data_IF_179045649025
#
_entry.id   IF_179045649025
#
_cell.length_a   1.000
_cell.length_b   1.000
_cell.length_c   1.000
_cell.angle_alpha   90.00
_cell.angle_beta   90.00
_cell.angle_gamma   90.00
#
_symmetry.space_group_name_H-M   'P 1'
#
loop_
_entity.id
_entity.type
_entity.pdbx_description
1 polymer ?
#
# COMPACT_ATOMS: atom_id res chain seq x y z
N UNK A 1 49.43 2.86 3.98
CA UNK A 1 48.53 1.85 4.44
C UNK A 1 47.49 2.33 5.14
N UNK A 2 46.50 3.59 4.28
CA UNK A 2 44.82 3.35 4.75
C UNK A 2 44.30 3.21 3.90
N UNK A 3 43.11 2.87 4.56
CA UNK A 3 42.15 2.39 3.89
C UNK A 3 40.80 3.79 4.38
N UNK A 4 40.49 4.24 3.28
CA UNK A 4 39.73 5.14 2.93
C UNK A 4 38.30 4.63 3.10
N UNK A 5 37.30 4.45 3.83
CA UNK A 5 35.73 3.83 4.12
C UNK A 5 35.11 5.37 3.27
N UNK A 6 33.84 4.70 2.67
CA UNK A 6 33.45 5.83 1.69
C UNK A 6 32.26 6.30 2.79
N UNK A 7 31.70 7.64 2.94
CA UNK A 7 30.66 8.05 3.90
C UNK A 7 29.51 7.87 3.50
N UNK A 8 28.80 7.80 4.48
CA UNK A 8 27.08 7.16 4.84
C UNK A 8 26.18 7.91 4.13
N UNK A 9 26.68 9.28 3.41
CA UNK A 9 25.61 10.32 2.53
C UNK A 9 25.10 9.83 1.62
N UNK A 10 25.71 8.96 1.33
CA UNK A 10 25.15 8.75 -0.39
C UNK A 10 23.46 7.88 -0.51
N UNK A 11 23.35 7.40 0.69
CA UNK A 11 21.67 6.95 0.60
C UNK A 11 20.34 7.32 1.02
N UNK A 12 21.12 8.45 1.72
CA UNK A 12 19.89 9.92 1.42
C UNK A 12 19.19 10.43 0.54
N UNK A 13 20.17 10.49 -0.73
CA UNK A 13 19.97 11.30 -1.65
C UNK A 13 19.47 10.27 -2.52
N UNK A 14 19.88 9.19 -2.99
CA UNK A 14 19.12 8.09 -4.04
C UNK A 14 17.77 8.03 -4.23
N UNK A 15 17.45 8.02 -2.21
CA UNK A 15 15.64 8.11 -1.48
C UNK A 15 15.04 8.93 -2.63
N UNK A 16 15.67 10.30 -2.66
CA UNK A 16 14.96 11.37 -2.72
C UNK A 16 14.42 11.22 -4.47
N UNK A 17 15.35 11.00 -5.63
CA UNK A 17 15.01 10.73 -6.89
C UNK A 17 14.34 9.38 -7.69
N UNK A 18 13.92 8.95 -6.52
CA UNK A 18 13.13 7.38 -6.75
C UNK A 18 11.45 8.39 -7.06
N UNK A 19 11.70 9.14 -5.95
CA UNK A 19 10.04 10.01 -6.23
C UNK A 19 9.46 10.49 -7.38
N UNK A 20 9.87 10.74 -8.59
CA UNK A 20 9.71 11.24 -9.50
C UNK A 20 9.05 10.30 -10.43
N UNK A 21 8.37 9.52 -10.35
CA UNK A 21 7.46 8.48 -10.68
C UNK A 21 6.11 8.33 -9.95
N UNK A 22 5.19 9.65 -9.79
CA UNK A 22 4.33 9.47 -8.67
C UNK A 22 3.27 8.31 -9.32
N UNK A 23 3.38 6.88 -9.81
CA UNK A 23 2.68 5.92 -9.85
C UNK A 23 2.15 5.10 -8.78
N UNK A 24 1.30 5.72 -6.98
CA UNK A 24 1.26 4.70 -6.56
C UNK A 24 1.15 2.92 -6.96
N UNK A 25 1.80 1.99 -6.52
CA UNK A 25 1.68 0.70 -6.94
C UNK A 25 0.06 -0.05 -5.90
N UNK A 26 -0.35 -0.50 -6.93
CA UNK A 26 -1.70 -0.67 -6.87
C UNK A 26 -2.05 -2.29 -6.85
N UNK A 27 -2.19 -2.86 -6.11
CA UNK A 27 -2.74 -4.50 -5.68
C UNK A 27 -3.81 -4.87 -6.29
N UNK A 28 -3.98 -5.95 -6.83
CA UNK A 28 -4.96 -6.86 -7.17
C UNK A 28 -5.88 -7.55 -5.69
N UNK A 29 -6.99 -7.98 -5.39
CA UNK A 29 -7.72 -8.51 -4.83
C UNK A 29 -6.95 -9.49 -4.02
N UNK A 30 -6.59 -10.29 -5.17
CA UNK A 30 -6.20 -11.74 -4.46
C UNK A 30 -4.85 -11.29 -3.69
N UNK A 31 -3.73 -10.38 -4.38
CA UNK A 31 -2.47 -9.78 -3.64
C UNK A 31 -2.85 -9.58 -1.97
N UNK A 32 -4.02 -8.47 -1.97
CA UNK A 32 -4.56 -7.81 -0.69
C UNK A 32 -5.06 -9.16 0.21
N UNK A 33 -5.75 -10.32 -0.41
CA UNK A 33 -6.09 -11.17 0.38
C UNK A 33 -5.08 -12.09 0.70
N UNK A 34 -4.05 -12.18 0.16
CA UNK A 34 -2.39 -12.90 0.54
C UNK A 34 -2.05 -12.24 1.85
N UNK A 35 -1.94 -11.26 1.86
CA UNK A 35 -1.27 -10.53 2.17
C UNK A 35 -1.98 -10.75 4.08
N UNK A 36 -3.83 -10.27 3.81
CA UNK A 36 -4.28 -10.71 5.49
C UNK A 36 -4.49 -11.88 5.33
N UNK A 37 -4.42 -13.00 4.50
CA UNK A 37 -4.70 -14.55 4.91
C UNK A 37 -6.10 -14.40 4.82
N UNK A 38 -6.96 -13.90 3.96
CA UNK A 38 -8.06 -14.00 3.54
C UNK A 38 -9.05 -13.99 2.10
N UNK A 39 -9.66 -14.45 1.94
CA UNK A 39 -10.50 -14.43 0.52
C UNK A 39 -10.56 -13.34 -0.35
N UNK A 40 -10.75 -13.15 -1.58
CA UNK A 40 -10.76 -11.69 -2.32
C UNK A 40 -12.19 -11.33 -1.75
N UNK A 41 -13.22 -12.47 -2.05
CA UNK A 41 -14.55 -11.53 -1.20
C UNK A 41 -14.64 -11.30 -0.45
N UNK A 42 -13.76 -11.75 0.62
CA UNK A 42 -13.86 -10.19 1.91
C UNK A 42 -12.71 -9.34 1.60
N UNK A 43 -12.06 -9.07 0.98
CA UNK A 43 -11.43 -7.72 0.91
C UNK A 43 -12.55 -7.13 -0.22
N UNK A 44 -13.43 -7.74 -1.13
CA UNK A 44 -14.31 -6.96 -1.98
C UNK A 44 -15.41 -6.30 -0.81
N UNK A 45 -16.05 -7.40 0.37
CA UNK A 45 -16.99 -6.43 1.02
C UNK A 45 -16.35 -5.51 1.88
N UNK A 46 -15.26 -5.25 2.11
CA UNK A 46 -14.47 -4.41 2.61
C UNK A 46 -14.12 -3.27 2.16
N UNK A 47 -14.24 -3.06 0.70
CA UNK A 47 -14.23 -1.77 -0.04
C UNK A 47 -15.42 -1.70 -0.44
N UNK A 48 -16.78 -2.84 -0.38
CA UNK A 48 -18.28 -2.18 -0.36
C UNK A 48 -18.74 -1.54 1.16
N UNK A 49 -17.42 -1.55 1.90
CA UNK A 49 -18.11 -1.07 3.31
C UNK A 49 -17.17 -0.08 3.33
N UNK A 50 -16.59 0.55 2.54
CA UNK A 50 -15.85 1.80 2.99
C UNK A 50 -14.28 1.81 3.36
N UNK A 51 -13.74 0.40 4.01
CA UNK A 51 -12.93 0.38 4.81
C UNK A 51 -11.54 0.41 4.54
N UNK A 52 -11.25 0.23 3.12
CA UNK A 52 -10.15 0.23 2.07
C UNK A 52 -10.30 1.13 1.07
N UNK A 53 -10.11 1.76 0.25
CA UNK A 53 -10.24 2.43 -0.93
C UNK A 53 -9.72 1.96 -2.17
N UNK A 54 -10.57 2.14 -3.28
CA UNK A 54 -10.71 1.81 -4.37
C UNK A 54 -10.08 2.03 -5.50
N UNK A 55 -9.87 1.66 -6.20
CA UNK A 55 -9.44 2.42 -7.78
C UNK A 55 -10.49 1.06 -8.51
N UNK A 56 -10.59 1.49 -9.72
CA UNK A 56 -11.68 0.57 -10.81
C UNK A 56 -10.70 0.93 -11.79
N UNK A 57 -10.40 0.08 -12.55
CA UNK A 57 -9.81 -0.39 -14.51
C UNK A 57 -11.19 0.00 -15.01
N UNK A 58 -10.89 0.33 -15.99
CA UNK A 58 -11.37 0.73 -17.36
C UNK A 58 -12.72 -0.46 -17.59
N UNK A 59 -12.44 -1.79 -16.87
CA UNK A 59 -13.00 -2.46 -16.83
C UNK A 59 -13.85 -3.42 -15.86
N UNK A 60 -13.44 -2.16 -14.92
CA UNK A 60 -14.30 -2.22 -13.62
C UNK A 60 -14.00 -3.00 -12.53
N UNK A 61 -12.70 -3.99 -12.51
CA UNK A 61 -11.86 -4.48 -11.56
C UNK A 61 -11.40 -3.67 -10.42
N UNK A 62 -11.50 -3.75 -9.28
CA UNK A 62 -11.16 -3.08 -8.46
C UNK A 62 -9.56 -3.44 -8.02
N UNK A 63 -8.82 -2.49 -7.54
CA UNK A 63 -7.68 -2.18 -7.26
C UNK A 63 -7.58 -1.14 -6.52
N UNK A 64 -5.93 -1.44 -5.23
CA UNK A 64 -6.23 -1.51 -4.35
C UNK A 64 -4.38 -0.58 -3.93
N UNK A 65 -4.53 0.50 -2.79
CA UNK A 65 -2.76 1.47 -2.82
C UNK A 65 -2.45 0.21 -1.75
N UNK A 66 -1.00 0.02 -2.26
CA UNK A 66 0.02 -0.89 -1.72
C UNK A 66 -0.02 0.08 -0.39
N UNK A 67 0.21 1.21 -0.01
CA UNK A 67 0.60 2.10 1.00
C UNK A 67 -0.49 2.15 2.00
N UNK A 68 -1.54 1.89 1.76
CA UNK A 68 -3.32 1.72 2.52
C UNK A 68 -3.08 0.70 3.16
N UNK A 69 -2.90 -0.88 2.40
CA UNK A 69 -2.83 -2.06 2.52
C UNK A 69 -1.49 -2.44 3.31
N UNK A 70 -0.71 -1.52 3.40
CA UNK A 70 0.96 -2.25 4.19
C UNK A 70 0.55 -1.59 5.42
N UNK A 71 -0.34 -0.32 5.73
CA UNK A 71 -0.30 0.65 6.36
C UNK A 71 -1.49 -0.36 7.64
N UNK A 72 -2.45 -0.69 7.13
CA UNK A 72 -3.60 -1.71 7.37
C UNK A 72 -3.16 -3.11 8.17
N UNK A 73 -2.03 -3.68 7.65
CA UNK A 73 -1.34 -4.18 8.15
C UNK A 73 -0.11 -4.37 9.21
N UNK A 74 0.50 -3.21 9.74
CA UNK A 74 0.81 -2.75 10.94
C UNK A 74 0.12 -2.33 12.12
N UNK A 75 -1.08 -2.16 11.70
CA UNK A 75 -2.33 -1.77 12.84
C UNK A 75 -3.43 -1.55 12.28
N UNK A 76 -4.81 -1.71 12.57
CA UNK A 76 -5.50 -1.22 12.24
C UNK A 76 -6.23 0.04 13.00
N UNK A 77 -6.50 1.12 11.78
CA UNK A 77 -6.89 2.26 12.06
C UNK A 77 -7.99 1.88 13.00
N UNK A 78 -8.10 3.37 14.15
CA UNK A 78 -9.22 3.56 15.60
C UNK A 78 -10.69 3.44 14.19
N UNK A 79 -11.42 2.24 14.45
CA UNK A 79 -12.91 2.16 13.65
C UNK A 79 -13.59 3.51 13.86
N UNK A 80 -13.44 4.55 12.37
CA UNK A 80 -13.69 5.39 12.25
C UNK A 80 -15.74 5.22 12.84
N UNK A 81 -16.34 5.28 13.88
CA UNK A 81 -17.70 5.65 13.83
C UNK A 81 -18.46 6.32 12.59
N UNK A 82 -19.11 4.91 12.22
CA UNK A 82 -20.12 5.44 11.08
C UNK A 82 -20.89 5.99 11.74
N UNK A 83 -20.99 7.80 11.32
CA UNK A 83 -21.68 8.53 11.77
C UNK A 83 -23.34 8.27 11.08
N UNK A 84 -24.31 7.80 11.87
CA UNK A 84 -25.66 7.50 11.24
C UNK A 84 -26.36 8.17 12.56
#
# INVERSE_FOLDING_TARGET
MSTQSPPAAARTAAQRTAAIVGVEPLLTPTEVAEMFRVDAKTVTRWANAGKITTVRTLGGHRRYSEREIRTLLVGVPAQRPLDR
#
